data_IF_595397839159
#
_entry.id   IF_595397839159
#
_cell.length_a   1.000
_cell.length_b   1.000
_cell.length_c   1.000
_cell.angle_alpha   90.00
_cell.angle_beta   90.00
_cell.angle_gamma   90.00
#
_symmetry.space_group_name_H-M   'P 1'
#
loop_
_entity.id
_entity.type
_entity.pdbx_description
1 polymer ?
#
# COMPACT_ATOMS: atom_id res chain seq x y z
N UNK A 1 12.65 -9.82 28.20
CA UNK A 1 12.77 -9.39 26.70
C UNK A 1 11.12 -8.95 25.94
N UNK A 2 10.98 -8.01 25.15
CA UNK A 2 10.23 -7.88 24.84
C UNK A 2 9.81 -8.98 23.60
N UNK A 3 8.30 -8.99 23.37
CA UNK A 3 7.88 -10.13 22.25
C UNK A 3 6.83 -9.49 21.29
N UNK A 4 7.67 -9.73 20.00
CA UNK A 4 6.69 -8.73 18.65
C UNK A 4 6.20 -9.96 18.06
N UNK A 5 4.68 -9.75 17.52
CA UNK A 5 4.64 -10.63 16.19
C UNK A 5 4.76 -10.00 15.07
N UNK A 6 5.54 -10.64 14.56
CA UNK A 6 5.72 -10.11 12.29
C UNK A 6 4.78 -10.90 11.62
N UNK A 7 3.31 -10.66 11.37
CA UNK A 7 2.40 -11.23 10.71
C UNK A 7 3.08 -11.15 9.39
N UNK A 8 3.14 -12.36 8.88
CA UNK A 8 3.84 -12.57 6.79
C UNK A 8 3.80 -14.04 7.03
N UNK A 9 3.17 -14.39 5.63
CA UNK A 9 3.26 -15.85 5.06
C UNK A 9 5.37 -16.24 4.72
N UNK A 10 5.35 -15.11 4.20
CA UNK A 10 7.06 -14.50 3.17
C UNK A 10 7.62 -13.95 4.21
N UNK A 11 8.48 -14.22 5.32
CA UNK A 11 9.59 -13.28 5.94
C UNK A 11 10.72 -12.64 4.90
N UNK A 12 11.02 -13.51 3.90
CA UNK A 12 11.63 -12.84 3.25
C UNK A 12 13.27 -12.25 3.56
N UNK A 13 13.39 -11.45 2.57
CA UNK A 13 14.40 -10.06 2.69
C UNK A 13 13.84 -9.36 3.47
N UNK A 14 12.71 -8.90 3.89
CA UNK A 14 12.28 -7.67 4.49
C UNK A 14 11.92 -8.23 6.25
N UNK A 15 11.51 -9.21 6.06
CA UNK A 15 11.21 -10.20 7.37
C UNK A 15 12.44 -10.11 8.04
N UNK A 16 13.16 -10.91 7.39
CA UNK A 16 14.54 -10.91 7.83
C UNK A 16 15.63 -9.49 8.58
N UNK A 17 15.48 -8.42 7.84
CA UNK A 17 15.43 -7.43 8.27
C UNK A 17 14.93 -6.43 9.53
N UNK A 18 13.65 -6.35 9.42
CA UNK A 18 12.88 -6.59 10.94
C UNK A 18 13.31 -7.24 11.85
N UNK A 19 13.23 -8.80 12.12
CA UNK A 19 13.88 -9.21 12.73
C UNK A 19 14.93 -9.16 13.50
N UNK A 20 15.95 -8.77 12.86
CA UNK A 20 17.28 -8.51 13.01
C UNK A 20 17.52 -6.76 13.49
N UNK A 21 16.55 -5.87 13.28
CA UNK A 21 16.21 -4.49 14.05
C UNK A 21 15.77 -5.00 15.20
N UNK A 22 14.67 -5.51 14.97
CA UNK A 22 14.00 -5.69 16.67
C UNK A 22 14.99 -6.57 17.53
N UNK A 23 15.47 -7.54 17.48
CA UNK A 23 16.82 -8.57 18.14
C UNK A 23 17.95 -7.08 18.29
N UNK A 24 18.46 -6.36 17.51
CA UNK A 24 19.46 -5.05 18.36
C UNK A 24 18.50 -4.13 19.25
N UNK A 25 17.44 -3.95 19.37
CA UNK A 25 16.62 -3.10 20.31
C UNK A 25 15.93 -3.87 21.48
N UNK A 26 16.49 -5.19 21.57
CA UNK A 26 16.13 -6.17 22.92
C UNK A 26 14.61 -6.67 22.99
N UNK A 27 14.28 -6.64 21.50
CA UNK A 27 12.82 -7.65 21.16
C UNK A 27 13.61 -9.11 20.72
N UNK A 28 12.14 -9.73 21.10
CA UNK A 28 12.27 -11.05 20.07
C UNK A 28 10.68 -11.13 19.15
N UNK A 29 11.26 -11.01 17.87
CA UNK A 29 10.20 -11.18 16.49
C UNK A 29 9.84 -12.41 16.63
N UNK A 30 8.86 -12.96 16.67
CA UNK A 30 8.29 -14.01 16.12
C UNK A 30 7.21 -13.91 14.70
N UNK A 31 8.00 -14.82 13.61
CA UNK A 31 6.63 -14.86 12.38
C UNK A 31 5.77 -15.46 12.60
N UNK A 32 4.58 -15.06 12.39
CA UNK A 32 2.94 -15.81 12.10
C UNK A 32 2.73 -15.37 10.98
N UNK A 33 1.94 -16.79 10.97
CA UNK A 33 0.80 -16.43 9.83
C UNK A 33 -0.79 -15.90 9.90
N UNK A 34 -1.41 -14.84 9.91
CA UNK A 34 -3.17 -14.94 9.74
C UNK A 34 -3.79 -16.49 9.90
N UNK A 35 -3.22 -17.33 8.64
CA UNK A 35 -4.25 -18.41 8.57
C UNK A 35 -3.87 -19.15 9.46
N UNK A 36 -3.25 -19.00 10.60
CA UNK A 36 -2.84 -19.65 12.05
C UNK A 36 -3.66 -19.19 13.11
N UNK A 37 -3.90 -17.89 13.25
CA UNK A 37 -4.60 -17.13 13.53
C UNK A 37 -6.17 -17.59 13.89
N UNK A 38 -7.09 -17.10 15.04
CA UNK A 38 -8.05 -17.42 15.19
C UNK A 38 -8.67 -16.59 16.70
N UNK A 39 -9.74 -16.06 16.19
CA UNK A 39 -10.97 -15.60 17.53
C UNK A 39 -11.37 -16.77 18.21
N UNK A 40 -11.63 -16.92 19.85
CA UNK A 40 -11.46 -17.61 20.55
C UNK A 40 -12.81 -17.22 21.77
N UNK A 41 -14.00 -17.00 22.09
CA UNK A 41 -14.41 -16.40 22.79
C UNK A 41 -14.48 -16.87 24.03
N UNK A 42 -14.16 -18.34 24.40
CA UNK A 42 -14.32 -19.07 25.68
C UNK A 42 -13.13 -18.96 26.52
N UNK A 43 -12.37 -17.81 26.34
CA UNK A 43 -11.49 -17.14 27.50
C UNK A 43 -11.15 -16.11 27.06
N UNK A 44 -11.64 -15.48 28.20
CA UNK A 44 -11.72 -13.96 28.36
C UNK A 44 -10.80 -13.01 28.50
N UNK A 45 -9.69 -13.59 28.81
CA UNK A 45 -8.52 -13.03 29.04
C UNK A 45 -7.57 -13.26 28.20
N UNK A 46 -7.91 -14.06 27.11
CA UNK A 46 -6.89 -14.20 25.80
C UNK A 46 -7.93 -14.42 24.51
N UNK A 47 -8.90 -13.43 23.93
CA UNK A 47 -9.61 -14.03 23.41
C UNK A 47 -9.43 -13.94 21.72
N UNK A 48 -7.93 -14.27 21.90
CA UNK A 48 -7.25 -14.44 20.68
C UNK A 48 -6.13 -15.47 20.87
N UNK A 49 -6.21 -16.59 19.69
CA UNK A 49 -5.05 -17.66 19.65
C UNK A 49 -4.12 -16.94 18.38
N UNK A 50 -2.79 -16.88 18.89
CA UNK A 50 -1.76 -16.34 18.10
C UNK A 50 -0.82 -17.22 18.40
N UNK A 51 -0.33 -18.10 17.03
CA UNK A 51 1.17 -19.21 17.19
C UNK A 51 2.48 -19.04 18.16
N UNK A 52 3.42 -19.22 19.23
CA UNK A 52 3.81 -18.87 19.79
C UNK A 52 3.41 -17.28 20.94
N UNK A 53 2.23 -17.22 20.92
CA UNK A 53 1.78 -16.40 21.44
C UNK A 53 0.69 -16.73 22.79
N UNK A 54 0.53 -18.10 23.24
CA UNK A 54 -0.35 -18.92 23.63
C UNK A 54 -0.63 -18.36 25.17
N UNK A 55 0.41 -18.31 25.93
CA UNK A 55 -0.06 -17.90 27.15
C UNK A 55 0.16 -16.01 27.33
N UNK A 56 0.51 -15.24 27.04
CA UNK A 56 0.65 -13.71 26.53
C UNK A 56 0.72 -13.23 24.74
N UNK A 57 -0.27 -12.26 24.89
CA UNK A 57 -0.54 -11.93 23.69
C UNK A 57 1.04 -10.46 23.27
N UNK A 58 1.32 -10.46 21.90
CA UNK A 58 2.70 -9.68 21.45
C UNK A 58 2.18 -8.41 22.15
N UNK A 59 3.56 -8.05 22.59
CA UNK A 59 3.36 -6.29 23.13
C UNK A 59 3.07 -5.37 22.00
N UNK A 60 3.79 -5.81 20.45
CA UNK A 60 3.18 -4.86 19.76
C UNK A 60 3.22 -6.33 18.46
N UNK A 61 2.70 -5.86 17.14
CA UNK A 61 2.39 -6.17 16.04
C UNK A 61 2.57 -5.65 14.87
N UNK A 62 3.78 -6.07 13.98
CA UNK A 62 4.06 -5.84 12.88
C UNK A 62 3.57 -6.68 11.58
N UNK A 63 2.82 -5.60 10.40
CA UNK A 63 1.92 -6.39 9.34
C UNK A 63 2.88 -6.04 8.75
N UNK A 64 3.00 -7.45 8.06
CA UNK A 64 3.91 -7.34 6.63
C UNK A 64 3.36 -7.87 5.61
N UNK A 65 2.25 -8.83 5.78
CA UNK A 65 1.59 -9.14 4.84
C UNK A 65 0.20 -9.50 5.32
N UNK A 66 -1.13 -9.48 4.65
CA UNK A 66 -2.17 -10.11 4.89
C UNK A 66 -2.55 -11.02 3.75
N UNK A 67 -2.33 -12.46 4.01
CA UNK A 67 -3.06 -13.80 3.09
C UNK A 67 -4.21 -13.03 2.16
N UNK A 68 -4.14 -13.53 1.19
CA UNK A 68 -5.22 -13.25 0.31
C UNK A 68 -6.32 -14.65 0.10
N UNK A 69 -7.66 -14.34 0.23
CA UNK A 69 -8.32 -15.65 -0.12
C UNK A 69 -9.89 -15.04 -0.42
N UNK A 70 -10.62 -15.86 0.14
CA UNK A 70 -12.30 -15.76 0.39
C UNK A 70 -12.95 -14.11 0.72
N UNK A 71 -13.93 -13.70 0.76
CA UNK A 71 -14.13 -12.90 1.46
C UNK A 71 -14.10 -12.59 2.83
N UNK A 72 -14.50 -14.14 3.47
CA UNK A 72 -15.08 -14.25 4.71
C UNK A 72 -13.15 -14.50 5.57
N UNK A 73 -12.31 -15.43 4.60
CA UNK A 73 -11.03 -15.25 5.08
C UNK A 73 -10.38 -14.20 5.03
N UNK A 74 -10.49 -12.95 4.18
CA UNK A 74 -9.57 -11.61 4.72
C UNK A 74 -10.09 -10.92 5.56
N UNK A 75 -11.96 -10.83 5.81
CA UNK A 75 -12.61 -10.45 7.34
C UNK A 75 -11.73 -10.74 8.21
N UNK A 76 -12.14 -12.30 8.33
CA UNK A 76 -11.68 -13.14 9.65
C UNK A 76 -9.86 -12.42 9.84
N UNK A 77 -9.25 -12.47 8.95
CA UNK A 77 -7.69 -11.54 9.35
C UNK A 77 -7.60 -10.33 9.28
N UNK A 78 -8.37 -9.47 9.15
CA UNK A 78 -8.44 -7.73 9.48
C UNK A 78 -9.07 -7.77 10.71
N UNK A 79 -10.10 -8.90 11.21
CA UNK A 79 -10.49 -8.99 12.64
C UNK A 79 -10.01 -9.11 13.86
N UNK A 80 -8.74 -9.63 13.48
CA UNK A 80 -7.73 -10.20 14.22
C UNK A 80 -6.68 -9.15 14.08
N UNK A 81 -6.75 -8.07 13.76
CA UNK A 81 -5.74 -6.77 13.54
C UNK A 81 -6.87 -6.08 14.23
N UNK A 82 -7.88 -5.93 13.97
CA UNK A 82 -8.90 -4.42 14.97
C UNK A 82 -9.05 -5.15 15.94
N UNK A 83 -8.46 -6.53 16.50
CA UNK A 83 -9.01 -7.33 17.53
C UNK A 83 -8.33 -6.61 18.44
N UNK A 84 -7.03 -7.26 18.38
CA UNK A 84 -5.51 -7.03 18.57
C UNK A 84 -5.65 -5.36 19.21
N UNK A 85 -5.67 -4.43 17.80
CA UNK A 85 -6.12 -2.81 18.06
C UNK A 85 -7.17 -2.49 19.66
N UNK A 86 -8.15 -3.14 19.54
CA UNK A 86 -9.27 -3.04 20.65
C UNK A 86 -8.44 -3.65 21.68
N UNK A 87 -7.65 -4.43 21.86
CA UNK A 87 -7.28 -5.21 23.16
C UNK A 87 -5.90 -4.18 23.56
N UNK A 88 -5.74 -2.80 22.92
CA UNK A 88 -4.94 -1.96 23.19
C UNK A 88 -3.15 -2.61 22.15
N UNK A 89 -2.83 -3.39 21.90
CA UNK A 89 -1.98 -3.55 21.27
C UNK A 89 -1.67 -3.05 20.20
N UNK A 90 -0.48 -2.28 20.28
CA UNK A 90 -0.05 -1.58 18.72
C UNK A 90 0.13 -2.20 17.27
N UNK A 91 -0.64 -1.81 16.62
CA UNK A 91 -0.73 -2.60 15.27
C UNK A 91 -0.16 -1.99 13.82
N UNK A 92 0.82 -2.40 13.21
CA UNK A 92 1.89 -1.70 12.79
C UNK A 92 1.94 -2.12 11.14
N UNK A 93 1.38 -1.36 10.05
CA UNK A 93 0.45 -0.81 10.18
C UNK A 93 -0.63 -1.23 10.63
N UNK A 94 -1.80 -0.65 10.48
CA UNK A 94 -3.52 -1.51 11.57
C UNK A 94 -4.26 -1.67 10.30
N UNK A 95 -4.98 -2.65 10.97
CA UNK A 95 -6.10 -3.37 9.85
C UNK A 95 -6.45 -2.15 8.94
N UNK A 96 -7.01 -1.06 9.67
CA UNK A 96 -8.12 0.28 8.84
C UNK A 96 -6.98 0.30 7.65
N UNK A 97 -5.80 0.77 7.93
CA UNK A 97 -4.66 1.48 7.17
C UNK A 97 -4.46 0.52 6.02
N UNK A 98 -4.38 -0.94 6.08
CA UNK A 98 -4.06 -1.79 5.81
C UNK A 98 -5.43 -1.85 4.50
N UNK A 99 -6.83 -2.24 4.97
CA UNK A 99 -8.09 -2.08 4.43
C UNK A 99 -8.01 -0.78 3.08
N UNK A 100 -7.96 0.13 3.21
CA UNK A 100 -8.19 1.41 2.78
C UNK A 100 -6.86 1.78 1.68
N UNK A 101 -5.94 0.92 1.59
CA UNK A 101 -4.61 0.75 0.93
C UNK A 101 -4.84 0.33 0.03
N UNK A 102 -5.68 -1.24 -0.01
CA UNK A 102 -5.67 -2.56 -0.69
C UNK A 102 -6.48 -1.86 -1.64
N UNK A 103 -8.05 -1.31 -1.34
CA UNK A 103 -9.24 -1.12 -2.08
C UNK A 103 -8.49 0.74 -2.46
N UNK A 104 -8.41 0.16 -3.56
CA UNK A 104 -7.71 1.61 -4.60
C UNK A 104 -9.03 2.49 -5.10
N UNK A 105 -10.54 2.09 -4.80
CA UNK A 105 -12.15 3.21 -4.75
C UNK A 105 -11.66 3.71 -3.90
N UNK A 106 -11.53 3.18 -2.42
CA UNK A 106 -11.70 3.67 -1.11
C UNK A 106 -10.20 4.75 -1.25
N UNK A 107 -8.84 4.31 -1.23
CA UNK A 107 -7.91 4.83 -1.25
C UNK A 107 -8.27 7.05 -2.52
N UNK A 108 -8.61 6.07 -3.62
CA UNK A 108 -9.00 7.26 -4.97
C UNK A 108 -9.81 7.95 -4.48
N UNK A 109 -10.74 7.85 -3.07
CA UNK A 109 -11.66 8.61 -2.80
C UNK A 109 -11.76 9.54 -1.41
N UNK A 110 -10.68 8.88 -0.55
CA UNK A 110 -9.98 9.62 0.80
C UNK A 110 -8.82 10.85 0.34
N UNK A 111 -8.24 10.09 -0.75
CA UNK A 111 -7.08 11.41 -1.18
C UNK A 111 -8.01 12.61 -2.42
N UNK A 112 -8.87 12.20 -2.93
CA UNK A 112 -9.83 13.51 -3.22
C UNK A 112 -10.30 13.52 -2.12
N UNK A 113 -11.26 13.82 -0.98
CA UNK A 113 -11.47 14.09 0.10
C UNK A 113 -10.49 15.06 0.80
N UNK A 114 -8.97 14.76 0.83
CA UNK A 114 -8.05 15.16 1.54
C UNK A 114 -7.49 16.97 0.54
N UNK A 115 -8.63 16.55 -0.62
CA UNK A 115 -7.87 17.55 -1.43
C UNK A 115 -6.48 17.60 -2.32
N UNK A 116 -6.52 16.13 -2.26
CA UNK A 116 -4.96 15.98 -3.00
C UNK A 116 -5.25 15.68 -4.38
N UNK A 117 -3.93 16.06 -5.12
CA UNK A 117 -4.04 15.66 -6.73
C UNK A 117 -3.98 14.11 -6.92
N UNK A 118 -4.87 13.92 -7.11
CA UNK A 118 -5.05 12.21 -7.98
C UNK A 118 -5.54 12.10 -9.37
N UNK A 119 -5.68 11.44 -10.14
CA UNK A 119 -6.23 11.23 -11.63
C UNK A 119 -7.65 11.17 -11.22
N UNK A 120 -8.49 11.63 -12.03
CA UNK A 120 -10.10 11.82 -12.14
C UNK A 120 -10.40 9.84 -11.83
N UNK A 121 -11.51 9.21 -11.06
CA UNK A 121 -11.19 8.17 -10.94
C UNK A 121 -13.07 7.74 -10.99
N UNK A 122 -13.37 6.54 -11.24
CA UNK A 122 -15.14 6.02 -11.60
C UNK A 122 -14.90 4.45 -10.66
N UNK A 123 -15.31 4.04 -10.10
CA UNK A 123 -15.70 3.01 -9.25
C UNK A 123 -17.10 2.40 -9.30
N UNK A 124 -17.80 1.78 -10.17
CA UNK A 124 -19.03 0.95 -10.33
C UNK A 124 -19.11 -0.32 -10.98
N UNK A 125 -20.62 -0.63 -11.28
CA UNK A 125 -20.68 -1.65 -11.58
C UNK A 125 -21.17 -2.28 -12.72
N UNK A 126 -22.35 -1.07 -13.22
CA UNK A 126 -22.92 -1.08 -14.34
C UNK A 126 -22.05 -1.17 -15.41
N UNK A 127 -21.83 -1.40 -16.57
CA UNK A 127 -20.95 -1.77 -17.76
C UNK A 127 -21.37 -1.11 -18.64
N UNK A 128 -22.96 -0.09 -19.00
CA UNK A 128 -23.27 0.66 -19.82
C UNK A 128 -22.74 1.81 -19.49
N UNK A 129 -22.86 2.33 -17.89
CA UNK A 129 -22.44 3.46 -17.52
C UNK A 129 -21.05 3.43 -17.81
N UNK A 130 -20.08 2.26 -17.09
CA UNK A 130 -19.00 2.52 -17.52
C UNK A 130 -18.38 2.60 -19.04
N UNK A 131 -18.93 2.52 -20.24
CA UNK A 131 -18.83 2.48 -21.65
C UNK A 131 -19.33 3.88 -21.84
N UNK A 132 -20.33 4.63 -21.30
CA UNK A 132 -20.64 5.59 -21.42
C UNK A 132 -19.46 6.82 -20.99
N UNK A 133 -18.61 6.84 -19.80
CA UNK A 133 -17.62 7.38 -19.38
C UNK A 133 -16.57 6.98 -19.74
N UNK A 134 -16.25 5.53 -20.62
CA UNK A 134 -14.77 5.58 -21.04
C UNK A 134 -14.73 6.17 -22.44
N UNK A 135 -15.82 5.98 -23.18
CA UNK A 135 -16.24 6.70 -24.37
C UNK A 135 -16.08 8.18 -24.11
N UNK A 136 -16.99 8.97 -23.33
CA UNK A 136 -17.13 10.61 -22.97
C UNK A 136 -15.60 11.25 -22.54
N UNK A 137 -14.69 10.14 -22.31
CA UNK A 137 -13.47 10.80 -21.81
C UNK A 137 -12.45 10.93 -23.45
N UNK A 138 -12.38 9.40 -24.00
CA UNK A 138 -11.74 8.89 -25.25
C UNK A 138 -12.42 10.33 -26.40
N UNK A 139 -13.79 11.09 -26.32
CA UNK A 139 -14.22 11.89 -27.06
C UNK A 139 -13.54 13.33 -26.59
N UNK A 140 -12.99 13.44 -25.49
CA UNK A 140 -11.91 14.15 -25.19
C UNK A 140 -10.78 14.44 -25.14
N UNK A 141 -10.30 13.62 -25.82
CA UNK A 141 -8.82 13.42 -25.72
C UNK A 141 -8.13 12.56 -24.51
N UNK A 142 -8.71 11.85 -23.35
CA UNK A 142 -8.15 10.98 -22.37
C UNK A 142 -8.54 9.93 -22.79
N UNK A 143 -6.97 9.38 -21.95
CA UNK A 143 -7.26 8.24 -22.22
C UNK A 143 -7.28 7.65 -20.94
N UNK A 144 -7.89 6.68 -20.57
CA UNK A 144 -7.94 5.74 -19.30
C UNK A 144 -7.23 4.59 -19.16
N UNK A 145 -6.98 4.45 -18.03
CA UNK A 145 -6.49 3.04 -17.05
C UNK A 145 -7.82 2.36 -16.51
N UNK A 146 -7.95 0.31 -16.82
CA UNK A 146 -8.22 -0.13 -16.05
C UNK A 146 -7.63 -0.72 -15.21
N UNK A 147 -8.15 -0.88 -14.10
CA UNK A 147 -7.77 -1.41 -12.83
C UNK A 147 -8.49 -2.51 -11.71
N UNK A 148 -7.99 -3.69 -11.66
CA UNK A 148 -8.74 -4.43 -10.71
C UNK A 148 -8.44 -3.78 -9.25
N UNK A 149 -9.75 -3.51 -8.11
CA UNK A 149 -9.90 -2.83 -7.26
C UNK A 149 -8.58 -3.40 -6.74
N UNK A 150 -8.58 -4.76 -6.03
CA UNK A 150 -7.39 -5.40 -5.52
C UNK A 150 -6.37 -5.92 -6.40
N UNK A 151 -5.48 -5.55 -5.73
CA UNK A 151 -4.05 -6.56 -6.62
C UNK A 151 -2.68 -5.69 -6.52
N UNK A 152 -1.75 -6.04 -6.53
CA UNK A 152 -0.56 -5.95 -6.78
C UNK A 152 0.16 -5.73 -7.95
N UNK A 153 1.35 -5.21 -8.23
CA UNK A 153 2.81 -5.38 -9.24
C UNK A 153 2.02 -4.91 -10.49
N UNK A 154 1.10 -4.25 -10.49
CA UNK A 154 0.00 -4.40 -12.33
C UNK A 154 -0.42 -5.39 -12.97
N UNK A 155 -0.73 -6.20 -12.41
CA UNK A 155 -1.63 -7.20 -12.53
C UNK A 155 -3.21 -6.84 -13.36
N UNK A 156 -3.65 -7.27 -14.48
CA UNK A 156 -4.83 -7.05 -14.90
C UNK A 156 -5.06 -5.11 -15.29
N UNK A 157 -4.24 -4.23 -14.99
CA UNK A 157 -4.06 -3.27 -15.22
C UNK A 157 -4.03 -2.86 -16.76
N UNK A 158 -4.73 -2.82 -17.59
CA UNK A 158 -4.84 -2.26 -18.76
C UNK A 158 -5.07 -0.63 -19.16
N UNK A 159 -4.76 -0.05 -20.31
CA UNK A 159 -4.83 1.29 -21.00
C UNK A 159 -5.68 0.84 -21.97
N UNK A 160 -6.53 1.97 -22.12
CA UNK A 160 -7.82 2.52 -23.03
C UNK A 160 -7.35 3.64 -23.47
N UNK A 161 -6.90 3.48 -25.17
CA UNK A 161 -6.39 4.94 -25.85
C UNK A 161 -7.08 4.67 -27.11
N UNK A 162 -8.00 4.06 -27.31
CA UNK A 162 -8.90 4.09 -28.35
C UNK A 162 -10.33 2.89 -28.49
N UNK A 163 -11.24 3.62 -28.83
CA UNK A 163 -12.54 3.18 -28.69
C UNK A 163 -12.63 1.61 -29.10
N UNK A 164 -11.68 0.97 -29.52
CA UNK A 164 -11.99 -0.65 -29.97
C UNK A 164 -11.41 -1.12 -28.78
N UNK A 165 -10.92 -0.56 -27.54
CA UNK A 165 -10.72 -0.92 -26.38
C UNK A 165 -11.53 -1.21 -25.65
N UNK A 166 -12.36 -0.24 -25.98
CA UNK A 166 -13.69 -0.76 -25.00
C UNK A 166 -14.60 -2.30 -25.33
N UNK A 167 -14.12 -2.90 -26.01
CA UNK A 167 -14.31 -4.49 -26.82
C UNK A 167 -13.83 -4.97 -25.42
N UNK A 168 -12.84 -4.97 -24.65
CA UNK A 168 -12.15 -5.57 -24.02
C UNK A 168 -11.99 -5.04 -22.24
N UNK A 169 -13.21 -3.80 -22.30
CA UNK A 169 -13.33 -3.65 -21.19
C UNK A 169 -13.96 -4.74 -19.78
N UNK A 170 -13.05 -4.73 -19.17
CA UNK A 170 -13.11 -6.31 -18.04
C UNK A 170 -13.51 -5.60 -17.01
N UNK A 171 -14.62 -5.99 -16.22
CA UNK A 171 -14.72 -5.76 -14.61
C UNK A 171 -13.90 -6.87 -13.71
N UNK A 172 -13.20 -6.32 -12.80
CA UNK A 172 -12.66 -7.56 -11.50
C UNK A 172 -14.60 -7.71 -10.43
N UNK A 173 -14.59 -8.96 -10.48
CA UNK A 173 -15.59 -9.24 -9.50
C UNK A 173 -16.94 -8.27 -9.70
N UNK A 174 -17.46 -7.77 -11.03
CA UNK A 174 -18.84 -7.39 -11.54
C UNK A 174 -18.28 -5.42 -10.89
N UNK A 175 -17.01 -5.57 -10.50
CA UNK A 175 -16.95 -3.92 -10.63
C UNK A 175 -15.90 -3.55 -11.35
N UNK A 176 -16.14 -2.16 -12.03
CA UNK A 176 -14.85 -1.25 -12.98
C UNK A 176 -14.38 -0.53 -11.86
N UNK A 177 -13.04 -0.73 -11.97
CA UNK A 177 -12.29 0.93 -11.28
C UNK A 177 -11.57 1.16 -13.09
N UNK A 178 -12.00 2.33 -13.31
CA UNK A 178 -11.78 3.35 -14.22
C UNK A 178 -10.94 4.58 -14.07
N UNK A 179 -9.74 5.09 -14.14
CA UNK A 179 -8.62 5.96 -13.84
C UNK A 179 -8.21 6.74 -15.14
N UNK A 180 -8.41 8.56 -14.70
CA UNK A 180 -7.81 8.99 -16.23
C UNK A 180 -6.23 8.77 -16.13
N UNK A 181 -5.81 8.25 -17.60
CA UNK A 181 -4.24 8.04 -17.62
C UNK A 181 -3.41 9.22 -17.91
N UNK A 182 -1.86 9.31 -16.80
CA UNK A 182 -2.02 10.43 -16.44
C UNK A 182 -0.19 10.48 -17.36
N UNK A 183 -0.08 11.56 -18.17
CA UNK A 183 1.02 11.59 -19.07
C UNK A 183 2.60 11.88 -18.23
N UNK A 184 3.17 11.48 -17.99
CA UNK A 184 4.63 11.21 -17.26
C UNK A 184 5.52 12.53 -17.86
N UNK A 185 5.78 13.70 -17.40
CA UNK A 185 6.77 14.58 -17.69
C UNK A 185 8.47 13.83 -18.17
N UNK A 186 8.77 15.18 -18.91
CA UNK A 186 10.07 13.97 -19.60
C UNK A 186 10.05 12.31 -20.69
N UNK A 187 11.31 12.06 -21.42
CA UNK A 187 10.87 11.22 -21.78
C UNK A 187 11.25 9.70 -21.29
N UNK A 188 10.29 8.61 -21.79
CA UNK A 188 9.80 8.00 -21.36
C UNK A 188 8.66 7.54 -20.19
N UNK A 189 8.96 6.46 -19.33
CA UNK A 189 7.92 6.76 -18.15
C UNK A 189 8.73 6.84 -16.70
N UNK A 190 8.34 7.21 -16.52
CA UNK A 190 8.53 7.85 -14.71
C UNK A 190 8.07 7.88 -13.83
N UNK A 191 8.13 7.46 -12.33
CA UNK A 191 7.20 7.66 -11.09
C UNK A 191 7.97 7.62 -10.13
N UNK A 192 7.67 7.80 -9.08
CA UNK A 192 8.27 8.45 -7.49
C UNK A 192 7.96 7.29 -6.38
N UNK A 193 8.60 6.73 -5.48
CA UNK A 193 7.97 6.06 -4.72
C UNK A 193 9.06 6.78 -3.39
N UNK A 194 7.95 7.59 -2.82
CA UNK A 194 8.10 8.85 -1.35
C UNK A 194 7.35 7.71 -0.27
N UNK A 195 8.78 7.57 0.20
CA UNK A 195 8.54 6.81 2.14
C UNK A 195 8.45 7.32 2.97
N UNK A 196 7.51 7.40 3.38
CA UNK A 196 6.70 7.95 4.40
C UNK A 196 6.45 7.41 5.55
N UNK A 197 7.67 7.94 6.66
CA UNK A 197 7.22 7.14 8.37
C UNK A 197 6.99 8.36 9.61
N UNK A 198 6.00 8.29 9.79
CA UNK A 198 5.40 9.09 10.90
C UNK A 198 5.69 10.40 10.78
N UNK A 199 5.36 11.02 9.48
CA UNK A 199 4.14 12.08 8.85
C UNK A 199 5.78 12.86 8.50
N UNK A 200 7.21 12.36 9.07
CA UNK A 200 8.55 12.43 7.61
C UNK A 200 8.37 11.59 6.43
N UNK A 201 9.33 12.10 5.13
CA UNK A 201 9.84 11.64 4.43
C UNK A 201 11.25 11.06 4.45
N UNK A 202 11.53 9.71 3.99
CA UNK A 202 12.48 9.36 4.88
C UNK A 202 13.91 9.29 3.96
N UNK A 203 12.87 8.71 2.66
CA UNK A 203 13.72 8.27 1.34
C UNK A 203 12.82 8.61 0.19
N UNK A 204 13.60 8.65 -1.02
CA UNK A 204 12.70 9.13 -2.04
C UNK A 204 13.14 8.14 -2.92
N UNK A 205 13.14 7.67 -4.14
CA UNK A 205 13.55 7.55 -5.62
C UNK A 205 12.88 7.60 -6.72
N UNK A 206 13.20 8.13 -7.77
CA UNK A 206 12.11 7.84 -8.92
C UNK A 206 12.53 6.23 -9.67
N UNK A 207 11.81 6.14 -10.39
CA UNK A 207 12.06 4.86 -11.23
C UNK A 207 11.45 5.39 -12.36
N UNK A 208 12.14 4.63 -13.59
CA UNK A 208 12.07 5.38 -14.67
C UNK A 208 12.10 3.56 -15.94
N UNK A 209 11.34 3.52 -16.61
CA UNK A 209 10.88 2.28 -17.59
C UNK A 209 11.03 2.52 -18.89
N UNK A 210 10.94 2.03 -19.49
CA UNK A 210 10.62 1.82 -21.11
C UNK A 210 8.91 1.93 -21.29
N UNK A 211 7.89 1.18 -20.26
CA UNK A 211 6.85 0.85 -20.79
C UNK A 211 6.43 1.88 -19.87
N UNK A 212 4.64 2.15 -19.77
CA UNK A 212 3.93 2.62 -18.81
C UNK A 212 3.65 1.99 -17.80
N UNK A 213 3.35 0.87 -17.41
CA UNK A 213 3.27 0.64 -16.54
C UNK A 213 4.68 -0.10 -16.18
N UNK A 214 5.32 0.85 -15.23
CA UNK A 214 6.93 1.03 -14.59
C UNK A 214 6.42 0.45 -13.26
N UNK A 215 7.35 -0.57 -12.77
CA UNK A 215 7.62 -1.00 -11.65
C UNK A 215 8.81 -1.75 -11.28
N UNK A 216 9.32 -2.13 -10.46
CA UNK A 216 10.94 -2.48 -9.78
C UNK A 216 10.85 -3.97 -10.53
N UNK A 217 9.44 -5.07 -10.64
CA UNK A 217 9.60 -5.94 -10.77
C UNK A 217 9.58 -6.62 -12.03
N UNK A 218 9.03 -5.11 -12.77
CA UNK A 218 9.33 -5.59 -14.43
C UNK A 218 10.61 -4.79 -15.15
N UNK A 219 11.58 -4.51 -14.20
CA UNK A 219 12.83 -3.93 -14.54
C UNK A 219 13.18 -2.29 -15.03
N UNK A 220 12.20 -1.81 -13.65
CA UNK A 220 12.34 -0.32 -13.99
C UNK A 220 14.11 -0.26 -13.54
N UNK A 221 14.48 0.78 -14.24
CA UNK A 221 15.52 1.57 -13.33
C UNK A 221 15.17 1.59 -12.16
N UNK A 222 15.93 2.56 -11.21
CA UNK A 222 15.36 3.36 -9.64
C UNK A 222 16.88 4.29 -9.61
N UNK A 223 16.49 5.38 -8.90
CA UNK A 223 17.94 6.17 -8.58
C UNK A 223 17.32 6.77 -7.60
N UNK A 224 17.92 7.66 -6.67
CA UNK A 224 17.87 8.64 -5.30
C UNK A 224 18.10 9.50 -6.15
N UNK A 225 16.44 10.46 -5.72
CA UNK A 225 16.53 11.85 -6.11
C UNK A 225 15.81 12.24 -4.86
N UNK A 226 16.24 13.75 -4.76
CA UNK A 226 15.60 14.26 -3.81
C UNK A 226 13.74 14.70 -3.79
N UNK A 227 12.94 14.47 -2.95
CA UNK A 227 11.41 15.11 -3.57
C UNK A 227 11.59 16.19 -3.61
N UNK A 228 11.01 17.08 -4.43
CA UNK A 228 10.98 18.23 -3.75
C UNK A 228 10.01 18.53 -2.84
N UNK A 229 9.78 19.76 -2.44
CA UNK A 229 8.86 20.21 -0.73
C UNK A 229 7.52 20.22 -0.90
N UNK A 230 6.82 20.48 -2.17
CA UNK A 230 5.70 20.00 -2.76
C UNK A 230 5.19 18.86 -2.52
N UNK A 231 6.27 17.65 -3.59
CA UNK A 231 6.40 16.23 -3.38
C UNK A 231 5.68 15.93 -1.93
N UNK A 232 6.70 16.50 -1.06
CA UNK A 232 6.87 15.56 0.25
C UNK A 232 6.13 16.19 0.86
N UNK A 233 5.32 17.09 1.05
CA UNK A 233 3.97 17.41 1.49
C UNK A 233 2.89 16.58 1.00
N UNK A 234 2.65 16.54 -0.09
CA UNK A 234 1.73 15.82 -1.04
C UNK A 234 1.91 14.23 -0.32
N UNK A 235 3.29 13.64 -0.53
CA UNK A 235 3.30 12.46 0.58
C UNK A 235 2.68 12.12 1.69
N UNK A 236 3.16 13.10 2.74
CA UNK A 236 2.65 12.89 4.36
C UNK A 236 1.15 13.43 4.21
N UNK A 237 0.77 14.10 3.20
CA UNK A 237 -0.97 14.27 3.72
C UNK A 237 -1.47 13.38 3.19
N UNK A 238 -0.96 12.33 2.10
CA UNK A 238 -1.43 11.17 1.66
C UNK A 238 -1.78 10.17 2.65
N UNK A 239 -0.38 9.80 3.10
CA UNK A 239 0.31 8.82 4.08
C UNK A 239 -1.39 9.01 5.49
N UNK A 240 -1.32 10.31 5.90
CA UNK A 240 -2.08 10.82 6.80
C UNK A 240 -3.80 10.44 6.13
N UNK A 241 -3.92 11.12 5.30
CA UNK A 241 -5.08 10.99 4.81
C UNK A 241 -5.87 9.58 4.86
N UNK A 242 -5.27 8.19 4.70
CA UNK A 242 -5.27 6.81 4.67
C UNK A 242 -5.01 6.41 6.18
N UNK A 243 -4.30 7.42 7.17
CA UNK A 243 -4.20 7.22 8.41
C UNK A 243 -3.08 5.99 9.04
N UNK A 244 -2.08 6.36 8.39
CA UNK A 244 -0.85 4.86 8.06
C UNK A 244 0.34 5.41 8.67
N UNK A 245 0.68 4.69 9.62
CA UNK A 245 1.84 5.15 10.52
C UNK A 245 2.81 4.94 9.60
N UNK A 246 3.07 4.70 8.16
CA UNK A 246 3.89 4.40 7.33
C UNK A 246 3.43 3.98 6.17
N UNK A 247 3.93 4.29 5.12
CA UNK A 247 3.67 4.36 3.57
C UNK A 247 4.42 4.81 2.69
N UNK A 248 4.45 3.99 1.17
CA UNK A 248 4.93 4.27 -0.14
C UNK A 248 4.15 4.48 -0.85
N UNK A 249 4.60 6.28 -0.90
CA UNK A 249 3.33 6.73 -1.95
C UNK A 249 4.41 6.62 -3.02
N UNK A 250 3.17 6.33 -4.34
CA UNK A 250 3.29 6.64 -5.59
C UNK A 250 2.91 8.08 -6.31
N UNK A 251 3.97 8.42 -7.01
CA UNK A 251 3.76 9.78 -7.35
C UNK A 251 4.51 10.15 -9.05
N UNK A 252 3.17 10.80 -9.73
CA UNK A 252 3.81 11.02 -10.81
C UNK A 252 3.98 12.20 -11.06
N UNK A 253 4.84 12.95 -12.05
CA UNK A 253 5.00 14.18 -12.14
C UNK A 253 4.45 14.66 -13.70
N UNK A 254 3.10 15.53 -13.80
CA UNK A 254 2.65 15.59 -15.16
C UNK A 254 3.61 16.16 -16.15
N UNK A 255 2.96 15.61 -17.33
CA UNK A 255 3.96 16.24 -18.10
C UNK A 255 3.67 18.20 -18.38
N UNK A 256 2.05 17.83 -17.89
CA UNK A 256 1.91 19.90 -18.04
C UNK A 256 2.49 20.23 -16.76
N UNK A 257 3.15 20.11 -15.78
CA UNK A 257 3.71 20.30 -14.79
C UNK A 257 2.68 19.55 -13.34
N UNK A 258 3.25 20.14 -11.95
CA UNK A 258 2.40 19.81 -11.04
C UNK A 258 2.16 17.99 -10.78
N UNK A 259 2.23 17.59 -9.61
CA UNK A 259 1.83 15.69 -9.12
C UNK A 259 0.86 15.36 -9.03
N UNK A 260 0.37 14.05 -9.42
CA UNK A 260 -0.45 12.76 -9.38
C UNK A 260 0.03 11.98 -8.19
N UNK A 261 -0.90 11.73 -7.15
CA UNK A 261 -0.72 10.27 -6.73
C UNK A 261 -1.44 9.36 -7.24
N UNK A 262 -0.85 8.31 -7.29
CA UNK A 262 -1.37 7.49 -7.99
C UNK A 262 -1.80 5.84 -7.11
N UNK A 263 -0.60 6.01 -6.30
CA UNK A 263 -1.05 4.60 -5.13
C UNK A 263 -0.71 5.42 -3.78
N UNK A 264 -0.90 4.24 -2.78
CA UNK A 264 -0.64 4.65 -1.44
C UNK A 264 -0.76 3.66 -0.83
N UNK A 265 0.87 3.24 -0.62
CA UNK A 265 0.97 1.59 -0.28
C UNK A 265 1.43 1.72 1.34
N UNK A 266 0.42 0.44 2.33
CA UNK A 266 0.49 0.51 3.72
C UNK A 266 1.56 -0.88 4.13
N UNK A 267 1.99 -1.65 3.39
CA UNK A 267 2.80 -2.74 3.29
C UNK A 267 3.89 -2.44 2.13
N UNK A 268 4.47 -1.49 1.96
CA UNK A 268 5.23 -1.09 0.76
C UNK A 268 6.61 -2.35 0.40
N UNK A 269 7.45 -2.73 -0.54
CA UNK A 269 8.55 -3.08 -0.60
C UNK A 269 9.54 -2.16 -0.46
N UNK A 270 10.41 -2.37 0.41
CA UNK A 270 11.85 -1.15 0.44
C UNK A 270 13.04 -1.65 0.05
N UNK A 271 13.24 -2.80 -0.35
CA UNK A 271 14.82 -3.48 -0.87
C UNK A 271 15.72 -1.96 -2.04
N UNK A 272 14.99 -1.90 -2.75
CA UNK A 272 15.18 -1.06 -3.47
C UNK A 272 15.69 -0.01 -3.62
N UNK A 273 14.86 0.40 -2.38
CA UNK A 273 14.73 1.84 -2.10
C UNK A 273 16.12 2.06 -1.22
N UNK A 274 16.43 1.25 -0.24
CA UNK A 274 17.63 0.63 1.00
C UNK A 274 19.06 0.61 -0.18
N UNK A 275 18.56 0.01 -1.31
CA UNK A 275 19.67 0.02 -2.15
C UNK A 275 20.19 1.17 -3.07
N UNK A 276 19.61 2.41 -2.91
CA UNK A 276 19.95 3.31 -3.71
C UNK A 276 20.27 4.01 -3.08
N UNK A 277 19.12 4.33 -1.93
CA UNK A 277 19.46 5.56 -0.94
C UNK A 277 20.51 5.58 0.21
N UNK A 278 20.72 4.19 0.68
CA UNK A 278 22.29 4.17 1.71
C UNK A 278 21.16 4.13 2.99
N UNK A 279 20.07 3.56 3.03
CA UNK A 279 19.28 3.67 4.70
C UNK A 279 18.87 2.66 5.23
N UNK A 280 18.46 2.47 6.31
CA UNK A 280 18.16 1.21 7.14
C UNK A 280 16.84 1.39 7.05
N UNK A 281 16.12 1.16 6.07
CA UNK A 281 14.17 1.26 6.78
C UNK A 281 13.66 0.52 7.67
N UNK A 282 13.97 -0.71 7.94
CA UNK A 282 13.86 -1.70 8.82
C UNK A 282 14.11 -1.16 10.49
N UNK A 283 15.29 -0.36 10.51
CA UNK A 283 15.57 -0.22 11.87
C UNK A 283 14.75 1.20 11.71
N UNK A 284 14.56 2.33 11.55
CA UNK A 284 13.71 3.07 11.13
C UNK A 284 12.35 2.79 11.70
N UNK A 285 11.82 2.08 10.70
CA UNK A 285 10.35 1.44 11.00
C UNK A 285 9.77 1.15 12.59
N UNK A 286 11.11 0.24 12.79
CA UNK A 286 11.45 -0.68 14.38
C UNK A 286 10.64 0.45 15.31
N UNK A 287 11.93 1.38 14.86
CA UNK A 287 12.30 2.69 15.95
C UNK A 287 10.67 3.34 16.44
N UNK A 288 10.07 3.79 15.35
CA UNK A 288 9.22 3.83 15.31
C UNK A 288 7.81 3.43 15.45
N UNK A 289 7.22 2.04 15.54
CA UNK A 289 6.69 1.49 16.50
C UNK A 289 6.86 1.36 17.72
N UNK A 290 8.53 0.87 18.43
CA UNK A 290 8.87 1.05 19.52
C UNK A 290 8.42 1.96 20.45
N UNK A 291 8.64 3.30 19.52
CA UNK A 291 7.86 4.10 20.42
C UNK A 291 6.57 4.71 20.62
N UNK A 292 5.81 3.71 20.46
CA UNK A 292 4.19 3.41 20.36
C UNK A 292 4.07 2.63 21.53
N UNK A 293 5.29 1.75 22.31
CA UNK A 293 5.31 0.97 23.73
C UNK A 293 5.25 1.99 24.51
N UNK A 294 5.87 3.07 24.53
CA UNK A 294 6.17 4.00 26.17
C UNK A 294 4.16 4.22 26.81
#
# INVERSE_FOLDING_TARGET
MGRIAIFTDDPGWHGKQLSLAFLARGYEATYVSLTECRIQLQNQLLPLYIPNFEQALPDAVFVRGVPGGSLEEVVLYLDILHALKIMGIPVYNDGQAVERSVDKGMTSFLLQKAKLPTPETWVLRDRGVALQIAEQQLNQGHQLISKPIFGSQGEGIRRIEKKTDLLWLSHSHGVYYLQRFIECAGEGYSDWRVFVVHGKVIATMQRHGVHWLNNVARGASCRQQQASEQMAEIAIKATAALQMNYAGVDIICRQEGGYQVIEVNSIPAWKGLERVCGIKVAEILVDDLLSQLK
#
